data_IF_620602466217
#
_entry.id   IF_620602466217
#
_cell.length_a   1.000
_cell.length_b   1.000
_cell.length_c   1.000
_cell.angle_alpha   90.00
_cell.angle_beta   90.00
_cell.angle_gamma   90.00
#
_symmetry.space_group_name_H-M   'P 1'
#
loop_
_entity.id
_entity.type
_entity.pdbx_description
1 polymer ?
#
# COMPACT_ATOMS: atom_id res chain seq x y z
N UNK A 1 -10.98 -16.59 17.21
CA UNK A 1 -9.76 -15.86 16.53
C UNK A 1 -11.25 -15.53 14.59
N UNK A 2 -11.44 -14.80 14.77
CA UNK A 2 -12.31 -14.58 13.54
C UNK A 2 -11.52 -14.37 12.26
N UNK A 3 -12.03 -15.46 11.39
CA UNK A 3 -10.80 -16.39 10.35
C UNK A 3 -10.87 -15.18 9.17
N UNK A 4 -9.43 -15.32 9.32
CA UNK A 4 -9.09 -14.37 8.15
C UNK A 4 -8.99 -14.80 6.84
N UNK A 5 -10.18 -15.26 6.00
CA UNK A 5 -10.53 -15.93 5.13
C UNK A 5 -10.41 -15.05 3.68
N UNK A 6 -9.94 -13.73 3.89
CA UNK A 6 -10.38 -13.22 2.75
C UNK A 6 -9.57 -11.82 2.67
N UNK A 7 -8.43 -12.11 3.85
CA UNK A 7 -7.23 -10.13 3.82
C UNK A 7 -5.88 -10.65 3.23
N UNK A 8 -5.99 -11.76 2.63
CA UNK A 8 -4.48 -12.08 2.37
C UNK A 8 -3.96 -11.14 1.53
N UNK A 9 -5.10 -10.89 0.44
CA UNK A 9 -4.95 -10.56 -1.08
C UNK A 9 -4.41 -8.36 -0.47
N UNK A 10 -4.79 -7.91 0.44
CA UNK A 10 -4.70 -6.87 1.03
C UNK A 10 -3.06 -6.28 1.23
N UNK A 11 -2.82 -7.84 1.86
CA UNK A 11 -1.27 -7.59 2.34
C UNK A 11 -0.92 -7.40 1.18
N UNK A 12 -0.67 -8.36 0.26
CA UNK A 12 0.10 -8.25 -0.90
C UNK A 12 -0.03 -6.92 -1.61
N UNK A 13 -1.37 -6.27 -1.91
CA UNK A 13 -1.11 -5.20 -2.55
C UNK A 13 -0.54 -3.82 -1.45
N UNK A 14 -0.19 -3.63 -0.18
CA UNK A 14 0.09 -2.86 0.33
C UNK A 14 1.54 -3.05 0.31
N UNK A 15 2.14 -4.23 0.13
CA UNK A 15 4.07 -4.42 0.36
C UNK A 15 4.53 -3.97 -1.38
N UNK A 16 3.48 -4.63 -2.00
CA UNK A 16 3.94 -3.81 -3.57
C UNK A 16 3.92 -2.69 -3.55
N UNK A 17 3.16 -1.72 -3.09
CA UNK A 17 3.34 -0.60 -2.66
C UNK A 17 4.55 -0.03 -2.18
N UNK A 18 4.96 -0.43 -1.19
CA UNK A 18 5.98 -0.17 -0.06
C UNK A 18 7.58 -0.47 -0.81
N UNK A 19 7.58 -2.06 -1.75
CA UNK A 19 8.69 -2.57 -2.42
C UNK A 19 8.79 -1.57 -3.47
N UNK A 20 7.61 -0.88 -4.15
CA UNK A 20 7.96 0.04 -5.60
C UNK A 20 8.57 0.99 -4.78
N UNK A 21 8.38 1.88 -3.60
CA UNK A 21 8.38 2.79 -3.13
C UNK A 21 10.09 3.33 -2.35
N UNK A 22 10.49 1.86 -2.10
CA UNK A 22 11.83 1.71 -1.55
C UNK A 22 12.52 1.46 -2.77
N UNK A 23 12.52 0.79 -4.03
CA UNK A 23 12.95 0.65 -5.18
C UNK A 23 13.08 2.34 -5.71
N UNK A 24 11.99 2.89 -6.06
CA UNK A 24 11.90 4.18 -6.52
C UNK A 24 12.55 5.36 -5.74
N UNK A 25 12.41 5.40 -4.58
CA UNK A 25 13.24 6.31 -4.02
C UNK A 25 15.12 6.06 -3.85
N UNK A 26 15.21 4.30 -4.12
CA UNK A 26 16.62 4.26 -3.83
C UNK A 26 16.95 4.62 -5.33
N UNK A 27 16.46 4.79 -6.63
CA UNK A 27 16.85 4.69 -7.64
C UNK A 27 16.97 6.37 -7.90
N UNK A 28 16.37 7.36 -6.72
CA UNK A 28 16.52 8.64 -7.26
C UNK A 28 15.20 9.12 -7.39
N UNK A 29 14.04 8.34 -7.22
CA UNK A 29 12.60 9.20 -8.33
C UNK A 29 12.06 9.66 -6.92
N UNK A 30 12.46 9.94 -5.86
CA UNK A 30 12.21 10.62 -4.48
C UNK A 30 10.84 11.28 -4.79
N UNK A 31 10.80 12.37 -6.10
CA UNK A 31 10.14 13.68 -6.46
C UNK A 31 8.79 13.04 -7.18
N UNK A 32 8.90 11.83 -8.12
CA UNK A 32 7.92 11.25 -8.62
C UNK A 32 7.39 10.75 -7.22
N UNK A 33 7.71 9.81 -6.31
CA UNK A 33 6.89 8.80 -5.87
C UNK A 33 6.15 9.69 -4.38
N UNK A 34 6.88 11.09 -4.36
CA UNK A 34 6.32 12.11 -3.62
C UNK A 34 4.81 12.31 -3.79
N UNK A 35 4.86 12.85 -5.21
CA UNK A 35 3.44 13.34 -5.80
C UNK A 35 2.64 12.17 -6.01
N UNK A 36 2.86 10.86 -5.94
CA UNK A 36 1.76 9.75 -5.97
C UNK A 36 1.48 9.21 -4.28
N UNK A 37 2.46 10.07 -3.99
CA UNK A 37 1.89 9.57 -2.50
C UNK A 37 0.49 9.87 -1.78
N UNK A 38 0.09 10.69 -2.32
CA UNK A 38 -1.47 10.72 -1.67
C UNK A 38 -2.25 9.77 -2.40
N UNK A 39 -2.12 9.23 -3.76
CA UNK A 39 -2.82 7.98 -4.08
C UNK A 39 -2.73 6.97 -3.38
N UNK A 40 -1.43 6.42 -3.20
CA UNK A 40 -0.94 5.12 -2.12
C UNK A 40 -2.03 5.48 -0.81
N UNK A 41 -2.00 6.46 0.06
CA UNK A 41 -2.73 6.48 1.23
C UNK A 41 -3.95 6.68 0.85
N UNK A 42 -4.92 7.00 -0.16
CA UNK A 42 -6.16 7.07 -0.04
C UNK A 42 -6.39 5.29 -0.18
N UNK A 43 -5.54 4.91 -1.30
CA UNK A 43 -5.59 2.81 -1.41
C UNK A 43 -5.48 2.30 -0.11
N UNK A 44 -4.61 2.94 0.55
CA UNK A 44 -4.71 1.96 1.72
C UNK A 44 -5.25 2.45 3.20
N UNK A 45 -6.02 3.44 2.63
CA UNK A 45 -6.91 3.81 3.74
C UNK A 45 -8.51 3.15 3.16
N UNK A 46 -8.45 2.94 2.04
CA UNK A 46 -9.85 2.08 1.41
C UNK A 46 -9.72 0.97 1.92
N UNK A 47 -8.42 0.07 1.48
CA UNK A 47 -7.66 -1.24 2.18
C UNK A 47 -8.19 -1.66 3.48
N UNK A 48 -8.09 -0.57 4.42
CA UNK A 48 -7.89 -0.65 5.89
C UNK A 48 -9.78 -0.52 6.51
N UNK A 49 -10.27 -0.08 5.59
CA UNK A 49 -11.84 -0.21 6.26
C UNK A 49 -12.61 -1.09 5.73
N UNK A 50 -12.25 -1.85 4.42
CA UNK A 50 -12.81 -3.28 4.05
C UNK A 50 -12.07 -4.47 4.21
N UNK A 51 -10.80 -4.15 4.80
CA UNK A 51 -10.72 -5.49 6.04
C UNK A 51 -10.69 -5.64 7.12
N UNK A 52 -11.03 -4.30 7.53
CA UNK A 52 -11.36 -3.88 8.99
C UNK A 52 -12.00 -3.23 8.99
N UNK A 53 -13.82 -3.66 9.23
CA UNK A 53 -14.76 -3.01 9.77
C UNK A 53 -15.01 -2.12 10.56
#
# INVERSE_FOLDING_TARGET
MPELKNGSWALWVIWIFHISALIGISLGFEAWFVAKTPVNLIISSILLFLVFP
#
